data_IF_254184908980
#
_entry.id   IF_254184908980
#
_cell.length_a   1.000
_cell.length_b   1.000
_cell.length_c   1.000
_cell.angle_alpha   90.00
_cell.angle_beta   90.00
_cell.angle_gamma   90.00
#
_symmetry.space_group_name_H-M   'P 1'
#
loop_
_entity.id
_entity.type
_entity.pdbx_description
1 polymer ?
#
# COMPACT_ATOMS: atom_id res chain seq x y z
N UNK A 1 -7.86 -0.57 2.27
CA UNK A 1 -7.74 0.05 1.18
C UNK A 1 -8.48 1.03 0.51
N UNK A 2 -8.32 1.89 -0.17
CA UNK A 2 -9.51 2.87 -1.08
C UNK A 2 -9.68 2.41 -2.08
N UNK A 3 -10.68 1.78 -2.24
CA UNK A 3 -11.53 0.72 -3.29
C UNK A 3 -11.39 2.42 -4.91
N UNK A 4 -11.50 3.07 -4.81
CA UNK A 4 -11.21 4.40 -5.27
C UNK A 4 -10.01 4.37 -6.54
N UNK A 5 -9.37 3.78 -5.94
CA UNK A 5 -7.61 3.90 -6.30
C UNK A 5 -6.70 5.05 -5.96
N UNK A 6 -5.40 5.67 -6.56
CA UNK A 6 -5.07 6.56 -6.60
C UNK A 6 -5.58 7.64 -7.04
N UNK A 7 -5.75 8.92 -7.01
CA UNK A 7 -6.26 9.93 -7.77
C UNK A 7 -4.69 10.56 -8.12
N UNK A 8 -4.86 10.86 -9.65
CA UNK A 8 -4.23 11.65 -10.46
C UNK A 8 -3.00 10.22 -10.94
N UNK A 9 -2.99 8.81 -10.37
CA UNK A 9 -1.86 7.86 -10.92
C UNK A 9 -1.79 7.89 -12.50
N UNK A 10 -3.31 7.60 -13.14
CA UNK A 10 -3.83 7.40 -14.56
C UNK A 10 -2.66 8.30 -15.38
N UNK A 11 -3.09 10.32 -14.93
CA UNK A 11 -2.61 10.80 -15.43
C UNK A 11 -1.02 11.32 -15.20
N UNK A 12 -0.45 10.66 -14.10
CA UNK A 12 1.03 10.61 -14.01
C UNK A 12 1.56 9.10 -14.68
N UNK A 13 1.19 7.82 -14.71
CA UNK A 13 1.63 7.17 -15.78
C UNK A 13 1.36 7.49 -17.13
N UNK A 14 0.39 7.72 -17.74
CA UNK A 14 0.70 8.25 -18.89
C UNK A 14 1.36 9.69 -19.57
N UNK A 15 2.11 10.16 -18.26
CA UNK A 15 2.88 11.53 -18.85
C UNK A 15 4.70 10.87 -18.67
N UNK A 16 4.34 9.56 -18.28
CA UNK A 16 5.45 9.01 -18.11
C UNK A 16 6.73 8.64 -19.52
N UNK A 17 7.95 9.16 -19.45
CA UNK A 17 8.78 9.05 -20.79
C UNK A 17 8.64 7.40 -21.04
N UNK A 18 9.49 7.02 -22.13
CA UNK A 18 8.93 5.04 -22.34
C UNK A 18 10.43 4.52 -21.59
N UNK A 19 11.63 5.10 -21.35
CA UNK A 19 12.91 5.12 -20.92
C UNK A 19 12.86 5.24 -19.20
N UNK A 20 11.77 5.72 -18.67
CA UNK A 20 11.09 5.88 -17.44
C UNK A 20 11.68 4.72 -16.58
N UNK A 21 12.78 4.54 -15.51
CA UNK A 21 13.09 4.00 -14.32
C UNK A 21 11.77 4.02 -13.00
N UNK A 22 10.85 2.66 -13.22
CA UNK A 22 9.75 3.42 -12.13
C UNK A 22 9.61 2.66 -11.03
N UNK A 23 10.14 2.95 -9.62
CA UNK A 23 9.71 2.48 -8.39
C UNK A 23 8.61 2.97 -8.00
N UNK A 24 7.62 1.81 -7.31
CA UNK A 24 6.17 1.82 -6.85
C UNK A 24 6.20 1.64 -5.14
N UNK A 25 5.81 2.12 -4.40
CA UNK A 25 6.20 2.00 -2.94
C UNK A 25 4.38 1.99 -2.68
N UNK A 26 4.11 0.97 -2.23
CA UNK A 26 3.20 0.87 -1.18
C UNK A 26 3.06 0.86 0.22
N UNK A 27 2.08 1.55 1.16
CA UNK A 27 2.19 1.84 2.60
C UNK A 27 0.66 1.53 3.02
N UNK A 28 0.95 0.20 3.98
CA UNK A 28 -0.42 0.12 4.75
C UNK A 28 -0.38 -0.68 5.70
N UNK A 29 -1.71 -0.86 6.91
CA UNK A 29 -0.95 -1.40 8.24
C UNK A 29 -0.83 -2.77 7.86
N UNK A 30 -1.54 -3.47 7.45
CA UNK A 30 -1.24 -5.27 6.92
C UNK A 30 0.07 -5.71 7.02
N UNK A 31 0.40 -6.60 7.17
CA UNK A 31 1.39 -7.66 7.04
C UNK A 31 2.09 -7.26 6.09
N UNK A 32 3.63 -6.90 5.50
CA UNK A 32 4.20 -6.84 4.25
C UNK A 32 5.03 -8.12 3.85
N UNK A 33 4.71 -9.02 4.80
CA UNK A 33 5.27 -10.80 4.92
C UNK A 33 3.67 -11.51 4.24
N UNK A 34 2.94 -11.26 4.77
CA UNK A 34 1.50 -12.11 4.32
C UNK A 34 1.44 -11.94 2.87
N UNK A 35 1.11 -13.01 1.70
CA UNK A 35 1.61 -13.57 0.74
C UNK A 35 0.22 -13.27 0.46
N UNK A 36 -1.08 -13.63 1.09
CA UNK A 36 -2.30 -12.81 0.50
C UNK A 36 -2.37 -11.20 0.11
N UNK A 37 -2.24 -10.48 1.47
CA UNK A 37 -2.13 -9.31 1.34
C UNK A 37 -1.56 -8.58 -0.14
N UNK A 38 0.16 -9.15 -0.13
CA UNK A 38 1.03 -8.61 -1.30
C UNK A 38 0.38 -8.74 -2.55
N UNK A 39 -0.34 -9.89 -2.71
CA UNK A 39 -1.08 -10.66 -3.89
C UNK A 39 -2.57 -8.97 -3.86
N UNK A 40 -3.13 -9.28 -3.08
CA UNK A 40 -4.23 -8.31 -3.17
C UNK A 40 -3.66 -6.96 -3.43
N UNK A 41 -2.54 -6.36 -3.02
CA UNK A 41 -2.05 -5.52 -3.56
C UNK A 41 -1.81 -4.80 -4.38
N UNK A 42 -1.28 -6.13 -5.13
CA UNK A 42 -0.55 -6.22 -7.37
C UNK A 42 -1.69 -6.17 -7.71
N UNK A 43 -2.53 -7.26 -6.93
CA UNK A 43 -4.12 -6.88 -7.86
C UNK A 43 -4.51 -5.58 -8.09
N UNK A 44 -4.67 -4.40 -7.11
CA UNK A 44 -5.30 -3.46 -7.21
C UNK A 44 -4.34 -2.31 -7.93
N UNK A 45 -3.01 -3.31 -8.12
CA UNK A 45 -1.79 -1.78 -9.03
C UNK A 45 -2.21 -2.35 -10.34
N UNK A 46 -2.12 -3.97 -10.74
CA UNK A 46 -2.29 -4.17 -11.88
C UNK A 46 -3.75 -3.39 -12.73
N UNK A 47 -4.64 -3.07 -11.73
CA UNK A 47 -5.91 -2.46 -12.25
C UNK A 47 -5.71 -1.17 -12.37
N UNK A 48 -4.34 -0.41 -12.04
CA UNK A 48 -4.49 1.10 -12.16
C UNK A 48 -2.90 1.39 -13.09
N UNK A 49 -2.06 0.36 -13.32
CA UNK A 49 -1.34 0.75 -14.07
C UNK A 49 -1.18 0.08 -15.21
N UNK A 50 -0.77 0.47 -16.21
CA UNK A 50 -0.81 -0.52 -17.50
C UNK A 50 0.67 -1.87 -16.95
N UNK A 51 0.24 -2.46 -17.81
CA UNK A 51 1.36 -3.84 -17.64
C UNK A 51 2.59 -3.17 -18.54
N UNK A 52 2.80 -3.12 -18.99
CA UNK A 52 4.32 -2.11 -20.26
C UNK A 52 5.06 -1.57 -18.77
N UNK A 53 4.10 -0.74 -18.24
CA UNK A 53 5.11 0.25 -17.04
C UNK A 53 5.33 -0.72 -15.68
N UNK A 54 4.10 -1.88 -15.56
CA UNK A 54 4.53 -2.76 -14.41
C UNK A 54 5.76 -3.34 -14.90
N UNK A 55 6.13 -4.20 -15.90
CA UNK A 55 7.51 -5.17 -16.70
C UNK A 55 8.51 -4.21 -16.12
N UNK A 56 8.59 -2.75 -16.22
CA UNK A 56 9.71 -1.82 -15.72
C UNK A 56 9.72 -1.74 -14.72
N UNK A 57 8.29 -1.90 -13.87
CA UNK A 57 8.86 -1.03 -12.40
C UNK A 57 9.38 -2.44 -11.32
N UNK A 58 9.91 -1.69 -10.30
CA UNK A 58 10.10 -2.28 -8.84
C UNK A 58 9.39 -1.72 -7.91
N UNK A 59 8.82 -2.92 -7.57
CA UNK A 59 7.49 -2.56 -6.21
C UNK A 59 8.05 -3.23 -4.84
N UNK A 60 7.86 -2.12 -4.22
CA UNK A 60 8.42 -2.18 -2.35
C UNK A 60 6.98 -2.28 -1.75
N UNK A 61 6.66 -3.19 -0.86
CA UNK A 61 5.70 -2.96 0.02
C UNK A 61 6.14 -2.52 1.36
N UNK A 62 5.95 -1.08 2.16
CA UNK A 62 6.01 -0.96 3.51
C UNK A 62 4.93 -1.01 4.27
N UNK A 63 4.72 -0.97 5.82
CA UNK A 63 3.92 -0.61 6.65
C UNK A 63 4.49 0.85 6.98
N UNK A 64 3.23 1.28 7.71
CA UNK A 64 2.74 2.45 7.72
C UNK A 64 2.28 2.51 9.91
N UNK A 65 1.62 3.77 10.05
CA UNK A 65 1.01 3.37 11.43
C UNK A 65 -0.20 4.31 11.22
N UNK A 66 -1.39 4.39 11.92
CA UNK A 66 -2.36 5.06 11.89
C UNK A 66 -2.82 5.63 13.62
N UNK A 67 -2.77 6.78 13.90
CA UNK A 67 -3.69 6.69 14.87
C UNK A 67 -5.07 7.80 14.74
N UNK A 68 -5.96 6.87 15.48
CA UNK A 68 -7.07 7.06 15.45
C UNK A 68 -7.80 8.30 15.72
N UNK A 69 -6.55 8.44 16.76
CA UNK A 69 -7.69 10.04 17.48
C UNK A 69 -7.17 10.89 16.89
N UNK A 70 -6.41 11.02 15.61
CA UNK A 70 -6.31 12.42 14.71
C UNK A 70 -6.65 11.87 13.21
N UNK A 71 -7.38 10.77 13.82
CA UNK A 71 -8.73 11.10 11.90
C UNK A 71 -9.40 12.37 12.30
N UNK A 72 -9.95 12.87 11.52
CA UNK A 72 -10.97 13.72 11.36
C UNK A 72 -12.59 12.70 11.60
N UNK A 73 -13.55 13.56 11.70
CA UNK A 73 -14.92 13.32 12.42
C UNK A 73 -15.20 12.22 11.01
N UNK A 74 -15.04 12.86 9.71
CA UNK A 74 -15.44 11.62 8.29
C UNK A 74 -15.05 10.13 8.65
N UNK A 75 -13.50 10.62 8.49
CA UNK A 75 -13.07 9.19 8.36
C UNK A 75 -13.10 8.53 10.09
N UNK A 76 -12.73 8.89 10.76
CA UNK A 76 -13.22 8.47 12.56
C UNK A 76 -14.78 7.22 11.90
N UNK A 77 -15.90 8.02 11.70
CA UNK A 77 -17.48 7.35 11.21
C UNK A 77 -17.14 6.60 10.07
N UNK A 78 -16.42 6.43 9.25
CA UNK A 78 -16.42 5.53 7.77
C UNK A 78 -15.68 4.29 8.70
N UNK A 79 -14.37 4.64 9.12
CA UNK A 79 -13.78 3.48 10.20
C UNK A 79 -14.61 2.37 11.18
N UNK A 80 -15.36 3.28 12.31
CA UNK A 80 -16.61 2.69 12.63
C UNK A 80 -17.43 2.00 12.05
N UNK A 81 -17.92 2.05 11.03
CA UNK A 81 -18.98 1.48 9.98
C UNK A 81 -18.25 0.20 9.65
N UNK A 82 -17.40 0.74 9.08
CA UNK A 82 -16.45 -0.38 8.24
C UNK A 82 -16.08 -1.46 9.65
N UNK A 83 -15.60 -1.31 10.56
CA UNK A 83 -14.93 -2.04 12.05
C UNK A 83 -16.54 -2.50 12.19
N UNK A 84 -17.73 -2.47 12.27
CA UNK A 84 -18.83 -2.82 12.72
C UNK A 84 -19.58 -3.83 11.74
N UNK A 85 -18.92 -3.97 10.35
CA UNK A 85 -19.40 -4.44 9.55
C UNK A 85 -18.69 -5.97 9.15
N UNK A 86 -17.60 -6.01 9.77
CA UNK A 86 -16.53 -6.80 9.35
C UNK A 86 -16.05 -7.27 10.54
N UNK A 87 -16.22 -7.36 11.85
CA UNK A 87 -15.62 -7.07 13.33
C UNK A 87 -16.42 -8.90 13.82
N UNK A 88 -17.57 -8.88 12.86
CA UNK A 88 -18.50 -10.15 13.04
C UNK A 88 -18.05 -11.17 12.22
N UNK A 89 -17.23 -10.86 10.86
CA UNK A 89 -16.81 -12.03 9.99
C UNK A 89 -16.49 -13.28 10.36
N UNK A 90 -16.38 -14.41 10.20
CA UNK A 90 -15.94 -15.75 10.12
C UNK A 90 -14.54 -15.78 9.83
N UNK A 91 -13.45 -16.55 10.49
CA UNK A 91 -11.77 -16.08 10.08
C UNK A 91 -11.43 -16.30 8.96
N UNK A 92 -12.40 -17.00 8.36
CA UNK A 92 -12.20 -17.62 6.49
C UNK A 92 -12.49 -16.92 5.72
N UNK A 93 -13.42 -15.36 6.12
CA UNK A 93 -13.67 -14.11 5.54
C UNK A 93 -12.71 -13.28 5.70
N UNK A 94 -12.32 -13.40 6.70
CA UNK A 94 -11.24 -11.84 7.26
C UNK A 94 -10.03 -11.94 6.59
N UNK A 95 -9.81 -11.02 5.27
CA UNK A 95 -8.66 -10.85 4.66
C UNK A 95 -7.47 -10.31 5.41
N UNK A 96 -6.00 -10.16 4.98
CA UNK A 96 -4.99 -9.86 6.26
C UNK A 96 -5.45 -8.21 6.31
N UNK A 97 -5.56 -7.52 5.42
CA UNK A 97 -6.26 -6.07 5.69
C UNK A 97 -7.23 -5.77 6.67
N UNK A 98 -8.63 -7.12 6.42
CA UNK A 98 -9.79 -6.73 7.40
C UNK A 98 -8.86 -6.85 8.85
N UNK A 99 -8.37 -8.08 8.86
CA UNK A 99 -7.49 -7.96 10.50
C UNK A 99 -6.85 -6.96 10.68
N UNK A 100 -5.64 -6.51 9.93
CA UNK A 100 -4.84 -5.65 10.19
C UNK A 100 -5.97 -4.13 10.78
N UNK A 101 -6.69 -3.79 10.25
CA UNK A 101 -8.07 -2.77 10.79
C UNK A 101 -8.72 -3.42 11.75
N UNK A 102 -8.86 -4.45 12.00
CA UNK A 102 -9.99 -5.12 13.34
C UNK A 102 -8.50 -4.40 14.23
N UNK A 103 -7.72 -5.55 14.52
CA UNK A 103 -6.73 -4.85 15.67
C UNK A 103 -6.33 -3.72 15.92
N UNK A 104 -5.91 -3.15 14.80
CA UNK A 104 -5.41 -1.48 15.04
C UNK A 104 -7.03 -0.56 15.81
N UNK A 105 -8.29 -1.14 15.56
CA UNK A 105 -9.27 -0.20 15.34
C UNK A 105 -9.01 0.70 16.62
N UNK A 106 -9.28 1.66 16.47
CA UNK A 106 -9.34 3.07 17.56
C UNK A 106 -7.78 2.86 18.78
N UNK A 107 -7.01 2.23 18.04
CA UNK A 107 -5.48 2.26 18.59
C UNK A 107 -4.58 3.29 17.69
N UNK A 108 -3.32 3.72 18.42
CA UNK A 108 -2.26 4.31 17.68
C UNK A 108 -1.35 3.26 17.80
N UNK A 109 -1.15 2.99 16.40
CA UNK A 109 0.16 1.98 16.08
C UNK A 109 0.92 2.44 14.98
N UNK A 110 2.16 2.14 15.53
CA UNK A 110 3.33 2.54 14.30
C UNK A 110 4.29 1.21 14.25
N UNK A 111 3.98 0.71 12.65
CA UNK A 111 4.88 -0.13 12.01
C UNK A 111 5.65 0.21 11.41
N UNK A 112 6.40 1.54 11.07
CA UNK A 112 7.12 2.45 10.47
C UNK A 112 8.43 1.42 10.54
N UNK A 113 9.55 0.82 9.50
CA UNK A 113 10.65 0.40 9.65
C UNK A 113 11.50 0.71 8.71
N UNK A 114 12.18 1.78 9.25
CA UNK A 114 12.85 2.75 8.69
C UNK A 114 13.85 1.77 7.84
N UNK A 115 14.62 0.89 8.23
CA UNK A 115 15.38 -0.01 7.59
C UNK A 115 15.46 -0.60 6.43
N UNK A 116 13.70 -0.67 6.33
CA UNK A 116 13.24 -1.43 4.63
C UNK A 116 13.17 -0.31 3.82
N UNK A 117 13.68 0.82 3.84
CA UNK A 117 14.14 1.81 3.20
C UNK A 117 15.52 1.41 2.97
N UNK A 118 16.32 0.96 3.22
CA UNK A 118 17.46 0.44 2.66
C UNK A 118 17.32 -0.49 1.26
N UNK A 119 16.65 -1.16 0.97
CA UNK A 119 16.06 -2.00 -0.64
C UNK A 119 16.21 -0.67 -1.36
N UNK A 120 15.44 -0.29 -1.02
CA UNK A 120 14.82 1.04 -2.36
C UNK A 120 15.82 1.91 -2.31
N UNK A 121 16.91 2.41 -1.79
CA UNK A 121 18.08 2.93 -1.77
C UNK A 121 18.60 2.46 -2.70
N UNK A 122 19.50 1.02 -2.22
CA UNK A 122 19.97 0.23 -3.13
C UNK A 122 19.64 0.40 -4.58
N UNK A 123 17.92 0.30 -4.73
CA UNK A 123 17.77 0.15 -5.99
C UNK A 123 18.10 1.38 -6.99
N UNK A 124 17.85 2.98 -6.14
CA UNK A 124 17.82 3.71 -7.18
C UNK A 124 19.32 3.77 -6.71
N UNK A 125 20.62 3.67 -5.96
CA UNK A 125 21.70 3.72 -6.10
C UNK A 125 22.36 2.52 -7.36
N UNK A 126 22.17 1.95 -7.29
CA UNK A 126 22.70 1.07 -8.66
C UNK A 126 22.07 1.19 -10.19
N UNK A 127 20.80 1.93 -10.45
CA UNK A 127 20.39 2.81 -11.39
C UNK A 127 21.09 3.71 -11.84
N UNK A 128 21.77 4.31 -10.89
CA UNK A 128 22.34 5.52 -11.18
C UNK A 128 23.58 5.38 -11.51
N UNK A 129 24.47 4.37 -11.12
CA UNK A 129 25.75 3.77 -11.52
C UNK A 129 25.76 3.20 -13.53
N UNK A 130 24.77 2.87 -13.89
CA UNK A 130 24.93 2.64 -15.52
C UNK A 130 23.98 3.89 -16.02
N UNK A 131 23.88 4.76 -15.47
CA UNK A 131 23.31 6.58 -16.39
C UNK A 131 24.79 7.30 -17.13
N UNK A 132 26.14 7.08 -16.36
CA UNK A 132 26.96 7.65 -17.14
C UNK A 132 28.04 6.83 -18.76
#
# INVERSE_FOLDING_TARGET
MYAGGVKGLKNTVKALKKDAKIIIVTVGLADVYDQENIDNIRKSINKQVPQNILNNATIFHLRGGIDHKKLNLKHRTMMALLYNKVKHLPENKKTAEIKAMIETYNQKVDFIDYDALNQIIKVINQKSLFAQ
#
